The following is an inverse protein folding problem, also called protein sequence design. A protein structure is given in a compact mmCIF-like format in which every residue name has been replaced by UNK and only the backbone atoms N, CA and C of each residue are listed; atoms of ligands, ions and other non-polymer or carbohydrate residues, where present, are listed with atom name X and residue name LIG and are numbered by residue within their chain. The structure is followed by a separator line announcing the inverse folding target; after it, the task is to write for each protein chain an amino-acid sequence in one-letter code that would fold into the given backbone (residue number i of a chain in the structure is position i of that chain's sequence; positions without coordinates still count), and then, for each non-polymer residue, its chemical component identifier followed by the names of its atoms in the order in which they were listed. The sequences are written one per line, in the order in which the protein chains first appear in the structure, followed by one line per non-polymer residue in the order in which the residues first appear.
data_IF_142987170845
#
_entry.id   IF_142987170845
#
_cell.length_a   1.000
_cell.length_b   1.000
_cell.length_c   1.000
_cell.angle_alpha   90.00
_cell.angle_beta   90.00
_cell.angle_gamma   90.00
#
_symmetry.space_group_name_H-M   'P 1'
#
loop_
_entity.id
_entity.type
_entity.pdbx_description
1 polymer ?
#
# COMPACT_ATOMS: atom_id res chain seq x y z
N UNK A 1 21.84 13.08 -5.18
CA UNK A 1 20.84 13.41 -4.01
C UNK A 1 20.69 12.93 -3.03
N UNK A 2 21.27 12.92 -1.51
CA UNK A 2 21.27 12.04 -0.96
C UNK A 2 19.80 11.93 -0.18
N UNK A 3 18.75 11.18 -0.82
CA UNK A 3 17.50 10.51 -0.18
C UNK A 3 17.77 9.45 1.04
N UNK A 4 18.13 9.69 1.92
CA UNK A 4 18.04 8.36 3.03
C UNK A 4 16.69 7.40 3.24
N UNK A 5 16.26 6.90 1.99
CA UNK A 5 14.96 5.40 2.43
C UNK A 5 15.14 4.79 0.84
N UNK A 6 16.36 4.26 0.97
CA UNK A 6 15.75 3.50 -0.40
C UNK A 6 15.36 1.82 -0.23
N UNK A 7 14.65 1.77 0.90
CA UNK A 7 13.97 0.57 0.94
C UNK A 7 12.50 0.43 0.66
N UNK A 8 12.28 1.13 -0.72
CA UNK A 8 10.98 0.97 -1.05
C UNK A 8 10.59 -0.67 -1.65
N UNK A 9 9.46 -0.78 -1.41
CA UNK A 9 8.80 -2.44 -0.79
C UNK A 9 8.69 -2.46 -2.15
N UNK A 10 9.78 -3.05 -2.73
CA UNK A 10 9.61 -3.40 -4.67
C UNK A 10 8.81 -5.11 -4.88
N UNK A 11 9.00 -6.05 -3.62
CA UNK A 11 8.47 -7.48 -3.60
C UNK A 11 7.65 -7.20 -4.13
N UNK A 12 6.16 -6.30 -3.91
CA UNK A 12 5.21 -6.53 -5.12
C UNK A 12 5.35 -6.37 -6.19
N UNK A 13 6.07 -5.60 -6.72
CA UNK A 13 6.15 -5.32 -7.91
C UNK A 13 7.20 -6.97 -8.77
N UNK A 14 7.94 -7.04 -7.94
CA UNK A 14 8.93 -8.38 -8.50
C UNK A 14 8.08 -9.86 -8.69
N UNK A 15 7.08 -9.56 -7.72
CA UNK A 15 6.09 -10.71 -7.42
C UNK A 15 5.16 -10.59 -9.32
N UNK A 16 5.46 -9.64 -9.69
CA UNK A 16 4.32 -9.84 -10.45
C UNK A 16 5.00 -10.24 -12.36
N UNK A 17 4.42 -11.10 -12.77
CA UNK A 17 4.78 -11.59 -14.46
C UNK A 17 5.83 -10.55 -15.11
N UNK A 18 6.85 -11.36 -15.79
CA UNK A 18 7.37 -9.97 -16.45
C UNK A 18 7.04 -8.96 -17.71
N UNK A 19 5.92 -9.61 -18.04
CA UNK A 19 5.00 -9.10 -18.99
C UNK A 19 4.12 -7.90 -18.23
N UNK A 20 3.64 -7.58 -17.15
CA UNK A 20 3.03 -6.95 -16.15
C UNK A 20 3.72 -5.85 -15.96
N UNK A 21 5.02 -6.00 -15.72
CA UNK A 21 6.04 -5.25 -14.60
C UNK A 21 6.11 -4.05 -15.67
N UNK A 22 5.53 -2.99 -17.32
CA UNK A 22 5.94 -2.08 -17.58
C UNK A 22 4.65 -1.64 -17.14
N UNK A 23 3.68 -2.05 -17.03
CA UNK A 23 2.34 -1.08 -16.93
C UNK A 23 2.37 -0.74 -15.41
N UNK A 24 3.34 -1.68 -14.62
CA UNK A 24 3.20 -1.38 -13.35
C UNK A 24 4.07 -0.69 -13.07
N UNK A 25 5.02 -0.12 -13.46
CA UNK A 25 6.25 0.87 -13.62
C UNK A 25 5.30 1.60 -14.03
N UNK A 26 4.62 2.38 -14.59
CA UNK A 26 4.48 3.43 -15.78
C UNK A 26 3.24 3.53 -15.08
N UNK A 27 2.30 3.18 -13.97
CA UNK A 27 1.68 3.40 -12.87
C UNK A 27 2.34 3.93 -11.77
N UNK A 28 3.04 2.81 -10.93
CA UNK A 28 4.18 3.72 -10.16
C UNK A 28 4.90 5.15 -10.22
N UNK A 29 5.21 5.41 -11.36
CA UNK A 29 5.91 6.22 -11.59
C UNK A 29 5.09 7.94 -12.25
N UNK A 30 3.83 7.69 -12.81
CA UNK A 30 2.85 8.81 -13.02
C UNK A 30 1.66 9.18 -12.26
N UNK A 31 1.65 7.88 -11.90
CA UNK A 31 -0.02 8.04 -11.01
C UNK A 31 -0.16 8.49 -9.44
N UNK A 32 -1.04 9.23 -8.78
CA UNK A 32 -0.90 9.14 -7.46
C UNK A 32 -2.07 8.10 -6.35
N UNK A 33 -1.58 7.75 -5.45
CA UNK A 33 -2.47 6.51 -4.80
C UNK A 33 -3.87 6.52 -5.23
N UNK A 34 -4.74 8.16 -4.86
CA UNK A 34 -6.17 7.94 -4.93
C UNK A 34 -6.41 7.33 -6.38
N UNK A 35 -5.82 8.19 -7.45
CA UNK A 35 -6.19 7.59 -8.77
C UNK A 35 -5.84 6.19 -9.06
N UNK A 36 -5.25 5.73 -8.44
CA UNK A 36 -4.87 4.20 -8.65
C UNK A 36 -6.02 2.85 -7.94
N UNK A 37 -6.67 3.86 -6.36
CA UNK A 37 -8.01 3.65 -6.19
C UNK A 37 -8.77 3.51 -6.89
N UNK A 38 -8.87 4.75 -7.43
CA UNK A 38 -10.16 5.14 -8.63
C UNK A 38 -10.11 4.12 -9.62
N UNK A 39 -9.36 3.81 -9.93
CA UNK A 39 -8.56 2.76 -11.29
C UNK A 39 -9.15 1.39 -10.70
N UNK A 40 -8.71 0.67 -10.11
CA UNK A 40 -9.23 -0.33 -9.27
C UNK A 40 -10.62 -0.39 -9.42
N UNK A 41 -10.99 0.62 -8.48
CA UNK A 41 -12.76 0.01 -8.47
C UNK A 41 -13.80 0.26 -9.76
N UNK A 42 -13.12 1.33 -10.76
CA UNK A 42 -13.65 2.22 -11.33
C UNK A 42 -13.49 1.11 -12.98
N UNK A 43 -12.11 0.79 -12.94
CA UNK A 43 -11.62 0.92 -14.42
C UNK A 43 -10.37 1.45 -14.78
N UNK A 44 -9.50 1.06 -15.52
CA UNK A 44 -8.28 1.54 -15.74
C UNK A 44 -8.71 2.65 -17.04
N UNK A 45 -8.24 3.59 -17.12
CA UNK A 45 -8.41 5.45 -18.09
C UNK A 45 -7.86 4.23 -19.50
N UNK A 46 -8.72 5.05 -20.53
CA UNK A 46 -8.90 4.35 -21.86
C UNK A 46 -7.19 4.49 -23.01
N UNK A 47 -6.25 5.64 -22.35
CA UNK A 47 -5.16 6.03 -22.64
C UNK A 47 -4.35 4.37 -22.12
N UNK A 48 -4.28 4.45 -20.71
CA UNK A 48 -3.65 2.79 -20.68
C UNK A 48 -3.75 1.84 -21.25
N UNK A 49 -5.13 1.36 -21.40
CA UNK A 49 -5.03 0.60 -22.13
C UNK A 49 -5.08 0.66 -23.29
N UNK A 50 -4.74 1.76 -24.33
CA UNK A 50 -4.34 1.65 -26.03
C UNK A 50 -2.87 1.52 -25.26
N UNK A 51 -1.87 1.43 -24.44
CA UNK A 51 -0.68 1.96 -24.23
C UNK A 51 -0.35 0.28 -23.94
N UNK A 52 -1.02 -0.52 -23.14
CA UNK A 52 -0.64 -1.56 -22.76
C UNK A 52 -2.00 -3.05 -22.67
N UNK A 53 -1.61 -3.70 -23.84
CA UNK A 53 -2.30 -4.54 -23.95
C UNK A 53 -2.58 -5.85 -22.75
N UNK A 54 -3.61 -5.66 -21.76
CA UNK A 54 -3.68 -6.53 -20.90
C UNK A 54 -5.28 -6.59 -20.44
N UNK A 55 -5.46 -8.17 -20.04
CA UNK A 55 -6.95 -8.41 -19.72
C UNK A 55 -6.87 -7.58 -18.20
N UNK A 56 -8.58 -7.37 -18.33
CA UNK A 56 -9.37 -7.03 -17.09
C UNK A 56 -8.37 -7.97 -15.45
N UNK A 57 -8.12 -8.88 -15.38
CA UNK A 57 -7.68 -9.45 -13.98
C UNK A 57 -6.15 -9.32 -13.94
N UNK A 58 -5.52 -9.32 -15.28
CA UNK A 58 -3.89 -8.66 -15.10
C UNK A 58 -3.93 -6.74 -14.94
N UNK A 59 -5.14 -5.91 -14.97
CA UNK A 59 -4.98 -4.81 -14.35
C UNK A 59 -5.08 -4.89 -13.20
N UNK A 60 -6.06 -5.50 -12.76
CA UNK A 60 -6.69 -5.59 -11.06
C UNK A 60 -5.24 -6.05 -10.73
N UNK A 61 -4.51 -7.46 -10.25
CA UNK A 61 -3.55 -7.59 -10.02
C UNK A 61 -2.15 -6.80 -9.80
N UNK A 62 -1.71 -5.82 -11.23
CA UNK A 62 -0.66 -4.39 -11.53
C UNK A 62 -1.34 -3.44 -10.58
N UNK A 63 -2.40 -2.99 -10.35
CA UNK A 63 -2.86 -1.84 -9.52
C UNK A 63 -2.71 -2.37 -8.34
N UNK A 64 -3.30 -3.60 -7.48
CA UNK A 64 -2.79 -4.17 -6.44
C UNK A 64 -1.78 -3.73 -5.75
N UNK A 65 -0.17 -4.53 -6.77
CA UNK A 65 0.70 -4.60 -6.28
C UNK A 65 1.25 -3.20 -6.27
N UNK A 66 0.93 -2.09 -7.20
CA UNK A 66 1.58 -0.80 -7.38
C UNK A 66 0.72 0.64 -5.90
N UNK A 67 -0.36 0.00 -6.17
CA UNK A 67 -1.21 0.34 -4.43
C UNK A 67 -0.35 -0.65 -3.18
N UNK A 68 -0.25 -1.17 -3.18
CA UNK A 68 0.58 -1.69 -2.13
C UNK A 68 2.20 -1.34 -1.81
N UNK A 69 2.89 -0.99 -2.66
CA UNK A 69 4.18 -0.35 -3.24
C UNK A 69 3.86 0.38 -3.01
N UNK A 70 3.15 1.94 -3.50
CA UNK A 70 2.86 3.32 -3.02
C UNK A 70 2.74 3.39 -1.21
N UNK A 71 1.58 2.66 -0.84
CA UNK A 71 1.53 2.58 0.70
C UNK A 71 2.63 2.43 1.38
N UNK A 72 3.74 1.83 1.09
CA UNK A 72 4.67 1.72 1.78
C UNK A 72 5.94 3.12 1.43
N UNK A 73 5.29 4.16 1.06
CA UNK A 73 5.99 5.03 0.82
C UNK A 73 5.95 6.11 2.00
N UNK A 74 4.73 5.73 2.55
CA UNK A 74 4.14 6.94 3.36
C UNK A 74 5.30 6.15 4.48
N UNK A 75 5.79 7.39 5.22
CA UNK A 75 6.64 7.07 6.48
C UNK A 75 5.28 7.76 7.75
N UNK A 76 5.43 6.56 8.32
CA UNK A 76 3.95 6.76 9.46
C UNK A 76 4.36 7.30 10.74
N UNK A 77 4.05 8.27 11.28
CA UNK A 77 4.98 8.57 12.33
C UNK A 77 3.36 9.42 13.20
N UNK A 78 3.73 9.71 14.85
CA UNK A 78 2.72 10.32 15.64
C UNK A 78 2.39 11.82 15.30
N UNK A 79 3.04 12.51 14.15
CA UNK A 79 2.61 13.65 13.56
C UNK A 79 1.52 13.05 12.51
N UNK A 80 1.28 12.38 11.88
CA UNK A 80 0.22 11.99 11.10
C UNK A 80 -1.16 11.40 11.93
N UNK A 81 -2.26 12.18 11.63
CA UNK A 81 -3.84 11.41 12.23
C UNK A 81 -3.90 10.18 11.99
N UNK A 82 -4.50 9.71 12.99
CA UNK A 82 -5.23 8.47 13.48
C UNK A 82 -6.04 8.12 12.24
N UNK A 83 -7.07 9.15 11.85
CA UNK A 83 -7.71 8.91 10.79
C UNK A 83 -7.09 8.52 9.18
N UNK A 84 -5.88 9.94 8.87
CA UNK A 84 -4.99 9.17 7.76
C UNK A 84 -4.09 7.70 8.27
N UNK A 85 -3.61 7.17 9.31
CA UNK A 85 -3.24 6.20 9.34
C UNK A 85 -4.83 4.71 9.15
N UNK A 86 -5.88 4.76 10.19
CA UNK A 86 -6.26 3.89 9.27
C UNK A 86 -7.06 4.00 8.06
N UNK A 87 -6.91 5.40 7.52
CA UNK A 87 -7.17 4.84 5.67
C UNK A 87 -5.61 4.37 5.19
N UNK A 88 -4.58 3.94 5.31
CA UNK A 88 -3.68 3.54 4.46
C UNK A 88 -4.32 2.07 4.87
N UNK A 89 -4.31 1.85 6.08
CA UNK A 89 -4.49 0.18 6.44
C UNK A 89 -5.92 -0.19 5.61
N UNK A 90 -6.82 0.69 5.40
CA UNK A 90 -7.78 0.01 4.66
C UNK A 90 -7.60 -0.05 3.36
N UNK A 91 -6.49 1.12 2.82
CA UNK A 91 -6.03 0.71 1.77
C UNK A 91 -5.63 -0.76 1.49
N UNK A 92 -4.85 -1.03 2.46
CA UNK A 92 -3.77 -2.20 2.13
C UNK A 92 -4.92 -3.33 2.59
N UNK A 93 -5.48 -3.64 3.22
CA UNK A 93 -6.46 -4.45 3.46
C UNK A 93 -7.02 -4.53 2.40
N UNK A 94 -7.88 -3.76 1.38
CA UNK A 94 -8.47 -3.69 -0.06
C UNK A 94 -7.48 -4.58 -0.77
N UNK A 95 -6.39 -3.85 -0.81
CA UNK A 95 -5.57 -4.36 -2.04
C UNK A 95 -4.86 -5.61 -1.90
N UNK A 96 -4.88 -6.16 -0.76
CA UNK A 96 -4.43 -7.52 -0.28
C UNK A 96 -5.39 -8.44 -0.19
N UNK A 97 -6.96 -8.05 -0.41
CA UNK A 97 -7.98 -8.65 -0.95
C UNK A 97 -8.95 -9.13 0.84
N UNK A 98 -8.52 -8.62 1.96
CA UNK A 98 -8.54 -8.76 3.35
C UNK A 98 -9.45 -7.08 4.01
N UNK A 99 -10.23 -7.36 3.44
CA UNK A 99 -11.40 -6.12 4.05
C UNK A 99 -11.62 -5.67 5.45
N UNK A 100 -11.55 -6.75 5.79
CA UNK A 100 -11.98 -6.77 7.43
C UNK A 100 -10.92 -7.73 8.21
N UNK A 101 -9.63 -7.72 8.14
CA UNK A 101 -8.27 -7.95 8.67
C UNK A 101 -8.11 -7.09 9.30
N UNK A 102 -7.98 -7.67 10.37
CA UNK A 102 -6.92 -6.59 11.60
C UNK A 102 -5.20 -6.59 11.55
N UNK A 103 -5.23 -5.43 11.68
CA UNK A 103 -3.98 -5.54 11.39
C UNK A 103 -2.75 -6.30 12.09
N UNK A 104 -3.13 -7.22 12.64
CA UNK A 104 -2.10 -8.22 13.13
C UNK A 104 -1.91 -9.65 12.03
N UNK A 105 -3.57 -9.72 11.56
CA UNK A 105 -3.43 -10.79 10.10
C UNK A 105 -3.02 -10.19 8.96
N UNK A 106 -3.10 -8.70 8.59
CA UNK A 106 -2.52 -8.31 7.62
C UNK A 106 -0.81 -8.64 7.70
N UNK A 107 -0.13 -8.43 9.14
CA UNK A 107 0.97 -8.68 9.18
C UNK A 107 1.58 -10.21 8.84
N UNK A 108 0.53 -11.05 9.40
CA UNK A 108 0.90 -12.01 9.35
C UNK A 108 0.72 -12.50 7.75
N UNK A 109 0.01 -12.10 7.08
CA UNK A 109 -0.25 -12.39 6.08
C UNK A 109 0.91 -11.86 4.79
N UNK A 110 2.12 -11.13 5.24
CA UNK A 110 3.06 -10.64 4.13
C UNK A 110 4.18 -10.69 4.73
N UNK A 111 3.96 -11.13 6.25
CA UNK A 111 5.30 -11.39 7.05
C UNK A 111 6.43 -12.41 6.42
N UNK A 112 5.98 -13.38 5.70
CA UNK A 112 6.74 -14.27 4.87
C UNK A 112 7.40 -13.97 3.67
N UNK A 113 6.44 -13.47 2.44
CA UNK A 113 6.74 -12.90 1.43
C UNK A 113 7.24 -11.40 1.08
N UNK A 114 6.69 -10.48 2.11
CA UNK A 114 6.86 -9.07 2.13
C UNK A 114 7.59 -9.17 3.32
N UNK A 115 8.90 -8.93 3.81
CA UNK A 115 9.65 -8.70 5.26
C UNK A 115 9.46 -7.28 5.08
N UNK A 116 9.72 -6.38 4.17
CA UNK A 116 10.10 -4.23 4.27
C UNK A 116 8.76 -4.08 4.50
N UNK A 117 7.67 -4.72 4.16
CA UNK A 117 5.86 -4.48 3.98
C UNK A 117 5.59 -4.86 5.76
N UNK A 118 5.98 -6.06 5.86
CA UNK A 118 5.41 -6.30 6.84
C UNK A 118 5.96 -5.64 8.37
N UNK A 119 7.58 -5.37 8.14
CA UNK A 119 7.72 -4.34 9.14
C UNK A 119 7.16 -2.55 9.05
N UNK A 120 6.82 -2.28 7.53
CA UNK A 120 6.40 -1.42 7.61
C UNK A 120 5.05 -0.92 8.64
N UNK A 121 4.17 -2.09 8.25
CA UNK A 121 2.94 -2.39 9.34
C UNK A 121 3.39 -2.29 10.31
N UNK A 122 4.12 -2.76 11.11
CA UNK A 122 4.73 -3.40 12.46
C UNK A 122 4.94 -1.60 12.99
N UNK A 123 5.96 -0.77 11.83
CA UNK A 123 5.66 0.16 12.35
C UNK A 123 5.06 1.37 12.53
N UNK A 124 3.38 0.61 11.88
CA UNK A 124 2.19 1.36 12.00
C UNK A 124 1.60 0.78 13.25
N UNK A 125 2.00 -0.45 13.92
CA UNK A 125 1.58 -0.94 14.68
C UNK A 125 2.00 -0.04 16.34
N UNK A 126 3.42 0.25 15.90
CA UNK A 126 3.59 0.68 17.22
C UNK A 126 3.41 2.45 17.35
N UNK A 127 3.80 2.93 16.27
CA UNK A 127 2.80 4.39 16.29
C UNK A 127 1.15 4.35 16.81
N UNK A 128 0.32 3.59 16.25
CA UNK A 128 -1.20 3.42 17.15
C UNK A 128 -1.24 3.15 18.38
N UNK A 129 -0.46 2.68 18.72
CA UNK A 129 0.20 2.32 19.86
C UNK A 129 0.41 3.19 21.06
N UNK A 130 1.42 4.08 20.33
CA UNK A 130 1.46 5.36 20.78
C UNK A 130 0.38 6.52 20.85
N UNK A 131 -0.27 6.79 20.02
CA UNK A 131 -1.74 7.39 20.58
C UNK A 131 -3.02 6.92 21.25
N UNK A 132 -2.53 5.38 21.37
CA UNK A 132 -3.55 4.81 22.65
C UNK A 132 -2.85 5.01 24.05
N UNK A 133 -1.72 5.28 23.96
CA UNK A 133 -0.81 5.45 25.42
C UNK A 133 -1.37 7.20 25.91
N UNK A 134 -0.74 8.30 24.75
CA UNK A 134 -0.95 9.32 25.24
C UNK A 134 -2.55 9.77 24.97
N UNK A 135 -3.72 9.06 24.86
CA UNK A 135 -4.90 9.27 25.23
C UNK A 135 -5.19 8.28 26.56
N UNK A 136 -4.75 7.75 27.10
CA UNK A 136 -4.80 7.57 28.65
C UNK A 136 -3.74 8.06 29.61
N UNK A 137 -2.87 8.70 29.15
CA UNK A 137 -2.28 9.61 29.99
C UNK A 137 -3.15 10.62 30.12
N UNK A 138 -3.78 11.06 28.99
CA UNK A 138 -4.78 12.88 28.86
C UNK A 138 -6.24 11.87 29.95
N UNK A 139 -6.17 11.02 30.03
CA UNK A 139 -7.44 10.27 30.77
C UNK A 139 -8.63 10.54 29.84
N UNK A 140 -8.35 10.41 28.70
CA UNK A 140 -9.56 10.78 26.72
C UNK A 140 -10.30 9.22 26.94
N UNK A 141 -9.29 7.77 27.66
CA UNK A 141 -9.80 6.70 27.29
C UNK A 141 -9.26 5.73 28.61
#
# INVERSE_FOLDING_TARGET
MPGRNHSVEAGFLDALPNSLRPAAADLLHYYRLSQLIIMRKEGVDDDLKKRFDLKTMHWLQVLDAVILTKVSYFDVTTQMTPKHINKLLEITAFALHEPDATLSELIKRVEKDYVFFADWLKQVHEVRMEFVKHAKSKGLI
#
